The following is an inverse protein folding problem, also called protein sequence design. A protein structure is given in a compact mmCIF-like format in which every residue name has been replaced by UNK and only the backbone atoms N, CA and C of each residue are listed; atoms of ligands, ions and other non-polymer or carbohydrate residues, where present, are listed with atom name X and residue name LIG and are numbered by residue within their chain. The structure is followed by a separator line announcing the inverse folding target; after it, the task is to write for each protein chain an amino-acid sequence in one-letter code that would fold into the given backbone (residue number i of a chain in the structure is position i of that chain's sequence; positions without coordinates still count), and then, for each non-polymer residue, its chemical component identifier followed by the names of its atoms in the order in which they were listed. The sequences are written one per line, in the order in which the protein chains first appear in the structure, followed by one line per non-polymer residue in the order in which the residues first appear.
data_IF_657834363213
#
_entry.id   IF_657834363213
#
_cell.length_a   1.000
_cell.length_b   1.000
_cell.length_c   1.000
_cell.angle_alpha   90.00
_cell.angle_beta   90.00
_cell.angle_gamma   90.00
#
_symmetry.space_group_name_H-M   'P 1'
#
loop_
_entity.id
_entity.type
_entity.pdbx_description
1 polymer ?
#
# COMPACT_ATOMS: atom_id res chain seq x y z
N UNK A 1 46.51 -1.01 22.76
CA UNK A 1 45.77 -2.46 23.03
C UNK A 1 44.69 -2.49 21.87
N UNK A 2 44.77 -2.90 20.60
CA UNK A 2 43.89 -2.32 19.77
C UNK A 2 43.11 -3.89 19.56
N UNK A 3 41.54 -4.35 19.88
CA UNK A 3 41.18 -4.78 19.84
C UNK A 3 40.40 -5.52 18.70
N UNK A 4 40.35 -6.08 17.96
CA UNK A 4 40.59 -6.58 16.46
C UNK A 4 39.82 -7.65 16.78
N UNK A 5 38.13 -6.89 16.42
CA UNK A 5 36.53 -7.19 16.12
C UNK A 5 36.95 -7.81 14.83
N UNK A 6 36.76 -9.15 14.81
CA UNK A 6 36.68 -9.74 13.32
C UNK A 6 35.30 -9.66 12.69
N UNK A 7 35.19 -9.36 11.60
CA UNK A 7 34.29 -9.04 10.75
C UNK A 7 33.50 -10.74 10.49
N UNK A 8 32.72 -10.94 10.92
CA UNK A 8 32.26 -11.98 10.53
C UNK A 8 31.53 -11.82 8.78
N UNK A 9 32.19 -12.57 7.95
CA UNK A 9 31.44 -12.47 6.52
C UNK A 9 30.21 -13.54 7.11
N UNK A 10 28.95 -12.59 6.96
CA UNK A 10 27.94 -13.32 6.48
C UNK A 10 27.46 -13.47 5.22
N UNK A 11 27.92 -14.38 4.71
CA UNK A 11 27.33 -15.17 3.48
C UNK A 11 26.11 -15.35 3.40
N UNK A 12 24.91 -14.66 2.79
CA UNK A 12 23.83 -14.57 2.58
C UNK A 12 23.88 -15.90 1.41
N UNK A 13 23.53 -16.86 1.85
CA UNK A 13 23.37 -18.28 1.34
C UNK A 13 21.85 -17.89 0.51
N UNK A 14 22.19 -17.80 -0.47
CA UNK A 14 21.18 -17.76 -1.71
C UNK A 14 20.38 -18.82 -2.20
N UNK A 15 21.13 -19.86 -2.37
CA UNK A 15 20.95 -21.42 -2.57
C UNK A 15 19.72 -21.53 -1.94
N UNK A 16 19.07 -21.45 -0.83
CA UNK A 16 18.03 -21.68 -0.03
C UNK A 16 16.70 -21.23 -1.02
N UNK A 17 16.95 -20.19 -1.41
CA UNK A 17 15.71 -19.38 -2.68
C UNK A 17 15.92 -20.72 -3.67
N UNK A 18 15.25 -21.54 -3.99
CA UNK A 18 15.21 -22.88 -4.90
C UNK A 18 14.16 -21.78 -5.64
N UNK A 19 14.78 -20.59 -6.34
CA UNK A 19 14.22 -20.50 -7.84
C UNK A 19 15.45 -21.10 -8.29
N UNK A 20 15.03 -21.89 -9.18
CA UNK A 20 15.98 -22.75 -10.34
C UNK A 20 15.86 -21.27 -11.36
N UNK A 21 16.78 -20.46 -10.70
CA UNK A 21 17.31 -19.69 -11.60
C UNK A 21 17.97 -19.83 -13.05
N UNK A 22 16.96 -20.46 -14.18
CA UNK A 22 17.43 -20.27 -15.44
C UNK A 22 18.02 -19.55 -16.15
N UNK A 23 19.00 -19.39 -16.24
CA UNK A 23 20.43 -18.72 -16.96
C UNK A 23 19.49 -17.96 -18.10
N UNK A 24 19.24 -16.80 -17.65
CA UNK A 24 19.52 -15.73 -19.07
C UNK A 24 18.42 -14.68 -18.60
N UNK A 25 18.36 -14.16 -17.14
CA UNK A 25 17.91 -12.23 -17.44
C UNK A 25 18.94 -12.35 -17.39
N UNK A 26 19.00 -10.24 -18.36
CA UNK A 26 20.18 -9.51 -18.38
C UNK A 26 19.96 -9.11 -17.12
N UNK A 27 21.29 -9.19 -16.51
CA UNK A 27 21.95 -8.82 -15.58
C UNK A 27 22.00 -7.44 -15.58
N UNK A 28 21.12 -6.97 -14.66
CA UNK A 28 21.17 -5.26 -15.14
C UNK A 28 19.58 -5.29 -15.48
N UNK A 29 18.62 -4.25 -14.56
CA UNK A 29 17.47 -3.19 -15.12
C UNK A 29 18.74 -2.07 -15.77
N UNK A 30 19.56 -2.07 -16.65
CA UNK A 30 20.65 -1.28 -17.40
C UNK A 30 19.34 -0.14 -18.02
N UNK A 31 18.22 -0.28 -18.14
CA UNK A 31 17.79 0.89 -18.90
C UNK A 31 16.91 1.22 -17.69
N UNK A 32 16.70 1.16 -16.42
CA UNK A 32 16.30 2.44 -15.61
C UNK A 32 16.93 3.67 -15.61
N UNK A 33 16.72 4.89 -16.27
CA UNK A 33 17.03 5.64 -16.18
C UNK A 33 18.02 5.74 -14.61
N UNK A 34 19.80 5.88 -15.28
CA UNK A 34 20.44 5.43 -14.01
C UNK A 34 20.51 6.75 -13.31
N UNK A 35 19.93 7.86 -12.93
CA UNK A 35 19.92 8.59 -11.93
C UNK A 35 19.13 8.80 -10.91
N UNK A 36 17.79 7.97 -11.39
CA UNK A 36 16.47 7.92 -10.17
C UNK A 36 16.97 7.18 -9.24
N UNK A 37 17.45 6.38 -9.22
CA UNK A 37 17.52 4.98 -8.28
C UNK A 37 18.56 4.38 -7.48
N UNK A 38 19.71 5.07 -8.01
CA UNK A 38 20.85 4.93 -7.85
C UNK A 38 21.28 4.65 -6.29
N UNK A 39 20.54 6.03 -5.42
CA UNK A 39 20.37 6.37 -4.23
C UNK A 39 19.71 5.38 -3.06
N UNK A 40 18.89 4.50 -3.77
CA UNK A 40 17.96 3.51 -2.90
C UNK A 40 18.56 1.82 -3.51
N UNK A 41 19.28 1.75 -4.25
CA UNK A 41 19.66 0.40 -4.35
C UNK A 41 20.33 -0.29 -3.19
N UNK A 42 20.11 -1.29 -2.75
CA UNK A 42 20.24 -1.79 -1.36
C UNK A 42 21.17 -2.80 -1.75
N UNK A 43 22.49 -3.60 -1.66
CA UNK A 43 23.21 -4.31 -1.88
C UNK A 43 22.96 -5.70 -0.98
N UNK A 44 23.27 -6.91 -2.11
CA UNK A 44 21.99 -8.24 -1.39
C UNK A 44 22.63 -8.39 -0.06
N UNK A 45 24.12 -8.41 -0.06
CA UNK A 45 24.81 -9.00 1.50
C UNK A 45 24.39 -7.95 2.51
N UNK A 46 23.53 -7.06 2.16
CA UNK A 46 23.04 -5.73 3.09
C UNK A 46 21.35 -6.46 3.81
N UNK A 47 21.15 -7.41 3.06
CA UNK A 47 19.37 -7.68 3.42
C UNK A 47 19.88 -8.90 3.87
N UNK A 48 18.85 -9.65 5.42
CA UNK A 48 18.65 -11.00 5.96
C UNK A 48 17.60 -11.14 5.60
N UNK A 49 16.49 -12.20 4.90
CA UNK A 49 15.62 -12.29 4.98
C UNK A 49 15.44 -13.77 6.14
N UNK A 50 14.26 -13.87 6.68
CA UNK A 50 14.25 -14.86 7.61
C UNK A 50 12.81 -15.35 6.68
N UNK A 51 13.03 -16.60 6.24
CA UNK A 51 12.52 -17.51 4.78
C UNK A 51 11.16 -18.06 5.30
N UNK A 52 11.12 -18.41 6.55
CA UNK A 52 10.26 -19.39 7.76
C UNK A 52 9.29 -18.24 8.47
N UNK A 53 9.69 -16.92 8.09
CA UNK A 53 9.15 -15.34 8.53
C UNK A 53 8.37 -15.09 7.35
N UNK A 54 6.97 -15.88 7.28
CA UNK A 54 6.22 -15.13 5.98
C UNK A 54 5.13 -14.29 6.69
N UNK A 55 4.93 -12.96 5.71
CA UNK A 55 4.38 -11.83 6.58
C UNK A 55 3.26 -12.12 5.37
N UNK A 56 3.26 -11.76 4.03
CA UNK A 56 1.80 -12.79 3.51
C UNK A 56 2.50 -12.89 2.11
N UNK A 57 1.52 -13.80 1.35
CA UNK A 57 1.56 -13.93 -0.23
C UNK A 57 0.64 -13.20 -1.02
N UNK A 58 1.36 -12.35 -1.80
CA UNK A 58 0.19 -11.96 -3.07
C UNK A 58 0.59 -13.05 -4.22
N UNK A 59 -0.48 -12.62 -5.52
CA UNK A 59 -0.63 -13.25 -7.19
C UNK A 59 0.87 -13.29 -7.56
N UNK A 60 1.56 -12.30 -7.24
CA UNK A 60 2.64 -12.12 -7.91
C UNK A 60 4.26 -11.75 -6.68
N UNK A 61 3.90 -12.02 -5.45
CA UNK A 61 4.96 -11.63 -5.20
C UNK A 61 4.92 -12.19 -3.17
N UNK A 62 5.73 -12.38 -2.58
CA UNK A 62 6.03 -13.17 -1.31
C UNK A 62 6.86 -12.10 -0.14
N UNK A 63 5.90 -11.92 0.52
CA UNK A 63 6.80 -10.94 1.55
C UNK A 63 7.08 -11.73 3.28
N UNK A 64 8.23 -11.11 3.01
CA UNK A 64 8.88 -11.80 4.36
C UNK A 64 9.15 -11.04 5.30
N UNK A 65 9.35 -10.85 6.54
CA UNK A 65 10.51 -10.84 7.53
C UNK A 65 12.34 -10.29 6.65
N UNK A 66 12.19 -9.81 7.60
CA UNK A 66 13.80 -9.26 7.39
C UNK A 66 14.80 -8.17 7.82
N UNK A 67 16.23 -8.63 8.28
CA UNK A 67 16.94 -7.62 8.42
C UNK A 67 17.95 -6.61 7.71
N UNK A 68 18.10 -5.47 8.21
CA UNK A 68 18.91 -4.67 6.83
C UNK A 68 19.29 -3.97 8.14
N UNK A 69 20.75 -3.78 8.00
CA UNK A 69 21.70 -2.68 8.50
C UNK A 69 20.81 -2.73 10.57
N UNK A 70 21.02 -3.93 11.47
CA UNK A 70 20.59 -4.83 12.39
C UNK A 70 19.31 -4.04 12.35
N UNK A 71 18.18 -3.66 11.33
CA UNK A 71 16.94 -3.22 11.71
C UNK A 71 15.87 -4.17 11.23
N UNK A 72 14.80 -4.48 11.84
CA UNK A 72 13.84 -5.27 11.17
C UNK A 72 13.00 -4.56 9.95
N UNK A 73 12.75 -4.85 8.82
CA UNK A 73 12.31 -4.89 7.71
C UNK A 73 11.44 -5.79 6.74
N UNK A 74 10.65 -5.09 5.91
CA UNK A 74 10.01 -6.08 5.34
C UNK A 74 10.74 -6.11 3.22
N UNK A 75 11.13 -7.87 3.47
CA UNK A 75 11.29 -7.72 2.06
C UNK A 75 10.30 -8.60 0.94
N UNK A 76 9.74 -7.41 0.13
CA UNK A 76 8.86 -8.31 -0.39
C UNK A 76 9.11 -8.39 -1.94
N UNK A 77 9.64 -10.17 -2.12
CA UNK A 77 10.12 -10.40 -3.45
C UNK A 77 9.24 -10.55 -4.85
N UNK A 78 9.36 -10.08 -5.56
CA UNK A 78 8.74 -10.09 -6.90
C UNK A 78 8.86 -11.26 -7.40
N UNK A 79 7.99 -12.28 -8.10
CA UNK A 79 7.87 -13.30 -8.93
C UNK A 79 8.80 -12.88 -10.15
N UNK A 80 9.86 -13.84 -10.62
CA UNK A 80 10.43 -13.30 -12.00
C UNK A 80 9.96 -13.13 -13.33
N UNK A 81 8.56 -14.28 -13.22
CA UNK A 81 7.99 -14.48 -14.20
C UNK A 81 6.86 -13.23 -14.60
N UNK A 82 7.06 -12.48 -13.46
CA UNK A 82 5.49 -11.45 -13.51
C UNK A 82 6.68 -10.14 -14.01
N UNK A 83 8.01 -10.04 -13.64
CA UNK A 83 8.80 -8.81 -14.26
C UNK A 83 9.11 -8.72 -15.30
N UNK A 84 9.56 -10.00 -16.01
CA UNK A 84 9.03 -10.08 -17.14
C UNK A 84 8.14 -10.16 -17.92
N UNK A 85 7.04 -10.67 -17.92
CA UNK A 85 5.50 -9.63 -18.33
C UNK A 85 4.99 -8.54 -17.91
N UNK A 86 5.72 -7.59 -16.95
CA UNK A 86 4.65 -6.50 -16.13
C UNK A 86 5.94 -5.67 -15.84
N UNK A 87 7.39 -5.64 -16.57
CA UNK A 87 8.28 -4.42 -16.19
C UNK A 87 8.25 -2.98 -16.02
N UNK A 88 7.24 -2.46 -16.64
CA UNK A 88 6.34 -1.34 -16.79
C UNK A 88 6.05 -0.72 -15.19
N UNK A 89 5.43 -1.46 -14.85
CA UNK A 89 4.26 -1.83 -13.92
C UNK A 89 4.74 -2.25 -12.78
N UNK A 90 6.02 -2.97 -12.30
CA UNK A 90 7.05 -2.70 -11.51
C UNK A 90 7.74 -0.94 -10.96
N UNK A 91 8.34 -1.22 -12.24
CA UNK A 91 9.11 0.45 -12.22
C UNK A 91 8.29 1.20 -11.36
N UNK A 92 7.07 1.31 -12.15
CA UNK A 92 5.89 2.57 -12.04
C UNK A 92 5.51 2.73 -9.89
N UNK A 93 5.46 1.48 -9.48
CA UNK A 93 5.64 1.01 -8.37
C UNK A 93 6.65 1.38 -7.75
N UNK A 94 7.84 1.21 -7.76
CA UNK A 94 8.88 1.75 -7.68
C UNK A 94 9.20 3.48 -7.35
N UNK A 95 8.72 3.91 -8.60
CA UNK A 95 9.07 5.62 -8.95
C UNK A 95 7.82 6.08 -7.78
N UNK A 96 6.66 5.55 -7.40
CA UNK A 96 5.78 5.92 -6.78
C UNK A 96 5.97 5.76 -5.30
N UNK A 97 6.97 4.64 -5.10
CA UNK A 97 7.02 4.57 -3.92
C UNK A 97 8.43 5.35 -2.90
N UNK A 98 9.30 5.69 -4.20
CA UNK A 98 10.40 6.16 -3.82
C UNK A 98 10.07 7.31 -3.75
N UNK A 99 8.90 8.21 -3.98
CA UNK A 99 8.63 9.46 -3.57
C UNK A 99 7.45 9.88 -2.52
N UNK A 100 7.13 8.62 -1.70
CA UNK A 100 6.26 8.67 -0.79
C UNK A 100 6.95 9.02 0.20
N UNK A 101 6.77 9.74 1.09
CA UNK A 101 7.00 10.11 2.60
C UNK A 101 6.11 10.92 3.36
N UNK A 102 5.58 9.79 4.15
CA UNK A 102 4.62 10.53 4.88
C UNK A 102 4.08 9.67 6.52
N UNK A 103 4.03 9.76 7.75
CA UNK A 103 3.71 9.53 8.92
C UNK A 103 2.37 8.22 8.59
N UNK A 104 1.28 8.05 7.80
CA UNK A 104 0.72 7.60 7.76
C UNK A 104 0.76 6.47 6.38
N UNK A 105 1.68 6.80 5.79
CA UNK A 105 2.13 5.59 4.57
C UNK A 105 3.44 4.79 4.76
N UNK A 106 3.17 3.53 4.56
CA UNK A 106 4.38 2.27 4.55
C UNK A 106 5.68 3.31 4.05
N UNK A 107 6.46 3.22 4.34
CA UNK A 107 8.16 3.84 4.37
C UNK A 107 8.62 3.01 3.40
N UNK A 108 9.21 3.36 1.82
CA UNK A 108 9.82 2.64 1.25
C UNK A 108 11.83 2.71 2.08
N UNK A 109 12.33 2.06 1.63
CA UNK A 109 13.39 1.94 2.42
C UNK A 109 14.64 1.40 1.19
N UNK A 110 14.21 0.97 0.39
CA UNK A 110 15.40 0.73 -0.61
C UNK A 110 14.83 -0.54 -1.85
N UNK A 111 15.32 -1.23 -2.65
CA UNK A 111 15.22 -2.35 -3.15
C UNK A 111 16.85 -2.81 -3.94
N UNK A 112 16.70 -4.21 -3.81
CA UNK A 112 17.53 -5.07 -4.72
C UNK A 112 17.06 -5.27 -5.84
N UNK A 113 17.98 -5.70 -6.84
CA UNK A 113 17.48 -5.46 -8.67
C UNK A 113 17.82 -6.85 -8.82
N UNK A 114 18.87 -7.51 -8.28
CA UNK A 114 18.76 -9.09 -8.47
C UNK A 114 19.30 -9.87 -7.31
N UNK A 115 18.25 -11.03 -6.73
CA UNK A 115 16.92 -11.07 -7.29
C UNK A 115 16.07 -9.53 -6.95
N UNK A 116 14.94 -9.26 -7.64
CA UNK A 116 14.47 -8.41 -7.48
C UNK A 116 13.60 -8.16 -6.07
N UNK A 117 14.03 -7.31 -5.34
CA UNK A 117 13.58 -7.41 -3.86
C UNK A 117 12.99 -5.40 -3.28
N UNK A 118 12.19 -5.50 -3.20
CA UNK A 118 11.19 -4.48 -2.97
C UNK A 118 11.59 -4.31 -1.01
N UNK A 119 12.40 -3.51 -0.74
CA UNK A 119 12.47 -3.24 0.76
C UNK A 119 11.65 -2.00 1.67
N UNK A 120 10.90 -2.33 2.62
CA UNK A 120 9.84 -1.30 3.21
C UNK A 120 10.33 -1.56 4.91
N UNK A 121 9.60 -0.56 5.37
CA UNK A 121 9.86 -0.71 7.25
C UNK A 121 8.66 -1.83 7.41
N UNK A 122 9.08 -2.48 8.48
CA UNK A 122 8.40 -3.41 8.98
C UNK A 122 7.62 -2.56 10.34
N UNK A 123 6.12 -3.23 10.05
CA UNK A 123 5.21 -2.27 11.08
C UNK A 123 4.62 -3.57 12.11
N UNK A 124 4.91 -3.91 13.21
CA UNK A 124 4.84 -5.01 14.05
C UNK A 124 3.80 -5.17 14.41
N UNK A 125 2.50 -4.74 14.36
CA UNK A 125 0.89 -4.76 14.65
C UNK A 125 0.11 -5.50 13.96
N UNK A 126 0.36 -5.51 12.60
CA UNK A 126 -0.04 -6.55 11.21
C UNK A 126 -1.10 -5.54 10.86
N UNK A 127 -2.01 -5.83 10.12
CA UNK A 127 -3.44 -4.97 10.22
C UNK A 127 -4.13 -4.80 10.59
N UNK A 128 -5.05 -3.70 9.77
CA UNK A 128 -6.81 -3.35 10.60
C UNK A 128 -7.67 -4.94 10.54
N UNK A 129 -7.37 -5.36 9.44
CA UNK A 129 -8.21 -6.70 8.95
C UNK A 129 -8.16 -7.88 10.09
N UNK A 130 -6.85 -7.78 10.92
CA UNK A 130 -6.76 -8.64 12.05
C UNK A 130 -6.83 -8.31 13.03
N UNK A 131 -6.83 -6.95 13.21
CA UNK A 131 -6.89 -5.88 14.71
C UNK A 131 -8.34 -5.84 14.85
N UNK A 132 -9.44 -5.97 14.06
CA UNK A 132 -10.26 -4.87 13.73
C UNK A 132 -10.72 -4.89 15.46
N UNK A 133 -11.32 -5.85 16.11
CA UNK A 133 -12.06 -6.08 16.87
C UNK A 133 -10.70 -5.79 18.65
N UNK A 134 -9.23 -5.78 18.22
CA UNK A 134 -8.89 -5.24 19.35
C UNK A 134 -8.65 -3.78 19.85
N UNK A 135 -9.12 -2.33 19.09
CA UNK A 135 -9.29 -1.41 18.86
C UNK A 135 -10.32 -0.91 20.14
N UNK A 136 -10.23 0.02 20.68
CA UNK A 136 -11.38 0.93 21.53
C UNK A 136 -11.91 2.15 20.94
N UNK A 137 -12.87 2.70 21.19
CA UNK A 137 -13.19 3.82 20.56
C UNK A 137 -12.19 4.88 20.13
N UNK A 138 -11.39 5.40 21.00
CA UNK A 138 -10.70 6.28 21.51
C UNK A 138 -9.68 5.94 20.06
N UNK A 139 -9.12 4.78 20.03
CA UNK A 139 -8.39 4.01 19.25
C UNK A 139 -8.76 4.35 17.61
N UNK A 140 -9.91 3.62 17.31
CA UNK A 140 -10.59 3.89 16.03
C UNK A 140 -10.78 5.03 15.49
N UNK A 141 -11.01 6.14 16.22
CA UNK A 141 -11.07 7.37 15.85
C UNK A 141 -9.87 7.80 15.23
N UNK A 142 -8.89 7.93 16.11
CA UNK A 142 -7.27 8.25 15.84
C UNK A 142 -6.54 7.12 14.43
N UNK A 143 -7.43 6.17 14.19
CA UNK A 143 -6.86 5.37 13.03
C UNK A 143 -7.58 5.59 11.92
N UNK A 144 -8.77 6.35 12.28
CA UNK A 144 -9.62 6.97 10.98
C UNK A 144 -9.07 8.50 10.26
N UNK A 145 -8.70 8.56 11.85
CA UNK A 145 -8.05 10.11 11.34
C UNK A 145 -6.77 9.97 10.61
N UNK A 146 -5.74 9.11 10.68
CA UNK A 146 -4.75 8.84 10.20
C UNK A 146 -4.84 8.25 8.92
N UNK A 147 -5.91 7.63 8.47
CA UNK A 147 -6.23 6.99 7.19
C UNK A 147 -6.44 8.42 6.24
N UNK A 148 -7.47 9.05 6.99
CA UNK A 148 -7.49 10.40 6.45
C UNK A 148 -6.39 11.34 6.20
N UNK A 149 -5.72 11.40 7.00
CA UNK A 149 -4.57 11.99 6.48
C UNK A 149 -3.14 11.29 5.20
N UNK A 150 -3.14 10.30 5.48
CA UNK A 150 -2.94 9.31 4.36
C UNK A 150 -2.95 9.53 2.96
N UNK A 151 -4.48 9.51 2.86
CA UNK A 151 -5.28 9.52 1.84
C UNK A 151 -5.23 11.31 1.28
N UNK A 152 -5.50 12.02 2.29
CA UNK A 152 -5.11 13.67 1.61
C UNK A 152 -3.72 14.01 1.05
N UNK A 153 -2.54 13.16 1.46
CA UNK A 153 -1.53 13.58 1.05
C UNK A 153 -0.95 12.69 -0.35
N UNK A 154 -1.48 11.77 -0.32
CA UNK A 154 -1.65 10.89 -1.71
C UNK A 154 -3.10 11.81 -2.84
N UNK A 155 -3.99 11.65 -2.40
CA UNK A 155 -4.74 13.10 -3.42
C UNK A 155 -4.24 13.97 -3.39
N UNK A 156 -3.29 15.12 -2.68
CA UNK A 156 -2.79 17.02 -2.97
C UNK A 156 -1.69 16.85 -3.22
N UNK A 157 -0.69 15.53 -3.53
CA UNK A 157 0.03 15.69 -4.00
C UNK A 157 0.27 16.93 -5.36
N UNK A 158 1.54 17.43 -5.32
CA UNK A 158 2.37 17.96 -6.59
C UNK A 158 3.12 17.40 -7.46
N UNK A 159 3.75 17.47 -8.54
CA UNK A 159 2.65 17.98 -9.73
C UNK A 159 1.09 17.24 -9.94
N UNK A 160 1.33 15.75 -9.83
CA UNK A 160 0.76 14.80 -9.73
C UNK A 160 -0.29 14.06 -8.82
N UNK A 161 -1.12 14.22 -8.10
CA UNK A 161 -1.65 13.52 -7.32
C UNK A 161 -1.96 12.01 -7.24
N UNK A 162 -1.98 11.53 -6.47
CA UNK A 162 -1.72 9.56 -6.71
C UNK A 162 -3.32 8.62 -6.11
N UNK A 163 -3.77 7.72 -6.74
CA UNK A 163 -4.77 7.45 -6.35
C UNK A 163 -4.43 6.05 -6.05
N UNK A 164 -4.71 5.22 -4.95
CA UNK A 164 -4.47 4.42 -4.61
C UNK A 164 -5.26 2.60 -5.29
N UNK A 165 -6.50 3.14 -5.58
CA UNK A 165 -7.54 2.14 -5.85
C UNK A 165 -7.39 0.57 -5.35
N UNK A 166 -7.04 0.35 -4.38
CA UNK A 166 -6.93 -0.94 -3.37
C UNK A 166 -6.79 -0.39 -1.79
N UNK A 167 -8.02 0.80 -1.47
CA UNK A 167 -7.69 0.74 -0.04
C UNK A 167 -9.07 -0.30 0.27
N UNK A 168 -8.00 -0.95 1.81
CA UNK A 168 -9.10 -2.06 2.01
C UNK A 168 -7.96 -2.83 3.58
N UNK A 169 -9.29 -3.18 4.55
CA UNK A 169 -8.01 -3.24 5.45
C UNK A 169 -7.11 -4.13 5.87
N UNK A 170 -7.03 -5.11 4.70
CA UNK A 170 -5.42 -5.63 5.01
C UNK A 170 -4.35 -4.65 4.24
N UNK A 171 -4.63 -3.54 3.90
CA UNK A 171 -3.23 -2.79 3.42
C UNK A 171 -3.41 -1.39 4.14
N UNK A 172 -4.23 -1.57 5.21
CA UNK A 172 -3.30 -0.28 6.51
C UNK A 172 -2.97 -1.34 7.72
N UNK A 173 -1.94 -1.12 7.95
CA UNK A 173 -1.26 -1.68 8.66
C UNK A 173 -1.29 -0.90 9.90
N UNK A 174 -0.90 -0.93 11.40
CA UNK A 174 -0.93 -0.75 12.58
C UNK A 174 0.46 -0.87 13.51
N UNK A 175 0.83 0.46 13.40
CA UNK A 175 2.07 0.37 14.60
C UNK A 175 2.35 -0.04 15.59
N UNK A 176 3.32 -0.52 16.54
CA UNK A 176 2.77 -0.45 17.89
C UNK A 176 2.25 0.36 18.96
N UNK A 177 2.46 1.74 18.65
CA UNK A 177 1.86 3.20 18.73
C UNK A 177 0.02 3.60 18.21
N UNK A 178 -0.41 2.41 17.88
CA UNK A 178 -1.60 1.92 17.53
C UNK A 178 -1.88 3.42 16.51
N UNK A 179 -0.80 3.71 15.46
CA UNK A 179 -0.76 4.45 14.33
C UNK A 179 -1.40 3.54 13.22
N UNK A 180 -2.25 4.54 12.29
CA UNK A 180 -2.26 3.55 11.46
C UNK A 180 -1.34 4.28 9.95
N UNK A 181 -0.95 3.25 9.00
CA UNK A 181 0.25 3.22 7.61
C UNK A 181 -0.53 2.42 6.38
N UNK A 182 -0.70 3.53 5.58
CA UNK A 182 -1.34 2.93 4.14
C UNK A 182 -0.24 2.08 3.50
N UNK A 183 -0.39 1.07 2.74
CA UNK A 183 0.78 0.11 2.28
C UNK A 183 0.23 -0.48 0.95
N UNK A 184 0.97 -0.89 0.39
CA UNK A 184 0.51 -2.11 -1.22
C UNK A 184 0.47 -0.59 -2.27
N UNK A 185 1.17 -0.25 -2.48
CA UNK A 185 0.77 0.90 -3.78
C UNK A 185 1.01 0.02 -5.69
N UNK A 186 0.75 -1.27 -5.67
CA UNK A 186 1.28 -1.82 -6.88
C UNK A 186 -0.37 -1.54 -7.77
N UNK A 187 -1.01 -1.15 -7.36
CA UNK A 187 -2.21 -0.83 -7.93
C UNK A 187 -2.18 0.58 -8.34
N UNK A 188 -1.27 1.37 -7.70
CA UNK A 188 -1.45 3.05 -7.57
C UNK A 188 -1.50 3.76 -8.81
N UNK A 189 -2.27 4.72 -8.86
CA UNK A 189 -1.88 5.53 -10.52
C UNK A 189 -2.10 6.86 -10.32
N UNK A 190 -0.86 7.87 -10.95
CA UNK A 190 -1.23 9.24 -11.19
C UNK A 190 -1.69 9.81 -11.87
N UNK A 191 -2.51 10.84 -11.33
CA UNK A 191 -3.70 11.61 -11.63
C UNK A 191 -3.14 13.11 -11.96
N UNK A 192 -3.63 14.02 -12.88
CA UNK A 192 -3.50 15.01 -12.95
C UNK A 192 -5.18 15.95 -12.05
N UNK A 193 -4.67 16.53 -11.03
CA UNK A 193 -5.93 16.92 -10.25
C UNK A 193 -6.72 18.57 -10.99
N UNK A 194 -5.88 19.04 -12.21
CA UNK A 194 -6.21 20.24 -12.83
C UNK A 194 -6.81 20.08 -14.51
N UNK A 195 -6.89 18.71 -14.91
CA UNK A 195 -7.40 17.97 -15.76
C UNK A 195 -8.69 16.93 -15.81
N UNK A 196 -10.05 17.73 -15.39
CA UNK A 196 -10.67 17.03 -14.95
C UNK A 196 -11.25 15.80 -16.01
N UNK A 197 -11.24 16.04 -17.29
CA UNK A 197 -11.44 15.06 -18.04
C UNK A 197 -10.22 14.31 -19.04
N UNK A 198 -9.11 13.55 -18.35
CA UNK A 198 -7.71 13.25 -18.57
C UNK A 198 -8.05 11.70 -19.31
N UNK A 199 -8.36 11.58 -20.08
CA UNK A 199 -9.04 10.71 -21.34
C UNK A 199 -8.16 8.92 -20.89
N UNK A 200 -6.80 9.51 -20.19
CA UNK A 200 -5.94 8.57 -20.23
C UNK A 200 -6.50 7.89 -19.08
N UNK A 201 -7.54 7.81 -18.50
CA UNK A 201 -7.97 6.85 -17.02
C UNK A 201 -8.94 5.88 -17.82
N UNK A 202 -9.40 5.72 -18.86
CA UNK A 202 -10.13 4.89 -20.22
C UNK A 202 -9.76 3.50 -20.23
N UNK A 203 -8.48 3.11 -19.30
CA UNK A 203 -8.62 1.46 -19.63
C UNK A 203 -9.04 0.91 -18.35
N UNK A 204 -9.90 0.57 -18.32
CA UNK A 204 -10.89 0.01 -16.60
C UNK A 204 -10.44 -1.45 -16.63
N UNK A 205 -9.33 -1.90 -16.53
CA UNK A 205 -8.86 -3.29 -15.72
C UNK A 205 -9.60 -3.43 -14.63
N UNK A 206 -10.41 -4.22 -14.39
CA UNK A 206 -10.98 -4.38 -12.64
C UNK A 206 -10.24 -4.97 -11.88
N UNK A 207 -9.49 -3.71 -11.17
CA UNK A 207 -8.14 -3.76 -10.82
C UNK A 207 -8.52 -3.40 -9.01
N UNK A 208 -8.03 -4.22 -7.84
CA UNK A 208 -8.48 -4.26 -6.94
C UNK A 208 -9.43 -4.98 -6.34
N UNK A 209 -9.77 -4.85 -4.96
CA UNK A 209 -10.42 -6.05 -3.80
C UNK A 209 -11.88 -5.61 -4.38
N UNK A 210 -12.94 -6.07 -5.46
CA UNK A 210 -14.20 -5.82 -5.56
C UNK A 210 -15.49 -5.84 -4.42
N UNK A 211 -14.67 -6.03 -3.13
CA UNK A 211 -15.73 -6.07 -2.00
C UNK A 211 -15.37 -4.16 -1.58
N UNK A 212 -14.79 -3.45 -1.86
CA UNK A 212 -13.94 -2.38 -1.58
C UNK A 212 -14.43 -1.29 -3.09
N UNK A 213 -14.82 -1.45 -3.87
CA UNK A 213 -14.60 -1.02 -5.61
C UNK A 213 -16.08 0.21 -4.87
N UNK A 214 -15.49 1.16 -5.71
CA UNK A 214 -16.69 2.35 -6.27
C UNK A 214 -17.79 1.70 -6.99
N UNK A 215 -18.83 2.34 -6.96
CA UNK A 215 -20.20 1.95 -7.99
C UNK A 215 -19.55 2.02 -9.82
N UNK A 216 -19.24 3.09 -9.81
CA UNK A 216 -18.76 4.25 -11.13
C UNK A 216 -17.24 2.48 -11.74
N UNK A 217 -16.64 1.82 -10.61
CA UNK A 217 -15.81 0.98 -11.01
C UNK A 217 -15.95 0.04 -11.67
N UNK A 218 -17.43 0.02 -11.74
CA UNK A 218 -18.24 -1.44 -12.53
C UNK A 218 -18.41 -0.74 -13.96
N UNK A 219 -18.70 -0.16 -14.35
CA UNK A 219 -18.97 0.48 -15.57
C UNK A 219 -17.68 0.41 -16.19
N UNK A 220 -17.33 0.14 -17.17
CA UNK A 220 -16.13 0.05 -18.08
C UNK A 220 -16.12 1.47 -18.92
N UNK A 221 -17.22 2.15 -19.43
CA UNK A 221 -17.22 3.18 -20.40
C UNK A 221 -17.58 4.50 -19.40
N UNK A 222 -17.54 4.54 -17.77
CA UNK A 222 -17.40 5.37 -17.39
C UNK A 222 -15.55 6.02 -16.36
N UNK A 223 -15.49 7.24 -16.72
CA UNK A 223 -14.18 7.96 -16.21
C UNK A 223 -14.41 7.80 -14.49
N UNK A 224 -13.23 7.69 -13.51
CA UNK A 224 -12.74 7.70 -12.44
C UNK A 224 -12.01 9.09 -12.00
N UNK A 225 -12.12 9.51 -10.52
CA UNK A 225 -11.26 10.24 -10.05
C UNK A 225 -10.85 9.68 -8.99
N UNK A 226 -9.86 10.08 -7.97
CA UNK A 226 -9.49 9.91 -6.23
C UNK A 226 -10.26 9.58 -5.28
N UNK A 227 -11.83 9.91 -5.83
CA UNK A 227 -13.08 9.44 -5.15
C UNK A 227 -13.73 8.09 -5.11
N UNK A 228 -12.84 7.57 -5.79
CA UNK A 228 -13.11 6.20 -5.64
C UNK A 228 -12.13 5.21 -4.45
N UNK A 229 -11.09 6.12 -3.94
CA UNK A 229 -10.65 5.86 -2.90
C UNK A 229 -11.38 6.44 -1.59
N UNK A 230 -11.59 7.19 -1.57
CA UNK A 230 -12.71 7.56 -0.90
C UNK A 230 -14.07 6.82 -0.18
N UNK A 231 -15.21 6.62 -1.20
CA UNK A 231 -15.60 5.36 -1.04
C UNK A 231 -15.40 4.17 -0.59
N UNK A 232 -13.98 3.54 -0.83
CA UNK A 232 -13.46 2.22 -0.17
C UNK A 232 -12.84 2.89 1.29
N UNK A 233 -12.38 4.01 1.42
CA UNK A 233 -12.24 4.45 3.30
C UNK A 233 -13.48 3.94 3.93
N UNK A 234 -14.55 4.78 3.29
CA UNK A 234 -15.74 4.50 3.30
C UNK A 234 -16.33 3.22 4.18
N UNK A 235 -16.24 2.15 3.33
CA UNK A 235 -16.21 0.67 3.44
C UNK A 235 -15.55 0.18 4.79
N UNK A 236 -14.17 0.80 4.71
CA UNK A 236 -13.11 0.61 5.74
C UNK A 236 -13.37 0.74 7.39
N UNK A 237 -13.96 2.31 7.00
CA UNK A 237 -14.61 3.20 8.62
C UNK A 237 -15.62 2.18 9.19
N UNK A 238 -17.05 2.07 8.06
CA UNK A 238 -17.63 1.07 8.37
C UNK A 238 -17.12 -0.41 9.37
N UNK A 239 -16.20 -1.20 8.61
CA UNK A 239 -16.17 -2.27 9.11
C UNK A 239 -14.97 -2.06 10.48
N UNK A 240 -14.63 -0.72 10.55
CA UNK A 240 -13.63 -0.54 11.75
C UNK A 240 -14.47 -0.55 12.77
N UNK A 241 -15.38 0.12 12.38
CA UNK A 241 -16.63 0.76 13.44
C UNK A 241 -17.82 -0.05 14.25
N UNK A 242 -17.83 -0.42 13.42
CA UNK A 242 -18.58 -1.92 13.60
C UNK A 242 -18.14 -2.74 13.98
N UNK A 243 -16.48 -3.08 14.12
CA UNK A 243 -15.69 -4.39 14.52
C UNK A 243 -16.60 -5.36 13.49
N UNK A 244 -17.09 -5.53 12.28
CA UNK A 244 -17.56 -6.55 11.23
C UNK A 244 -17.12 -6.07 9.56
N UNK A 245 -16.97 -7.30 9.19
CA UNK A 245 -16.18 -7.53 7.54
C UNK A 245 -18.13 -7.42 7.09
N UNK A 246 -18.03 -6.11 6.22
CA UNK A 246 -19.39 -5.87 5.08
C UNK A 246 -18.93 -6.97 4.51
N UNK A 247 -20.82 -7.42 3.71
CA UNK A 247 -20.99 -8.04 3.29
C UNK A 247 -21.60 -7.17 1.72
N UNK A 248 -20.57 -7.55 0.39
CA UNK A 248 -21.26 -6.97 -1.31
C UNK A 248 -22.72 -7.44 -0.92
N UNK A 249 -23.37 -6.10 -1.52
CA UNK A 249 -24.72 -5.78 -1.71
C UNK A 249 -25.62 -5.81 -0.84
N UNK A 250 -25.08 -6.15 0.48
CA UNK A 250 -26.04 -6.02 1.31
C UNK A 250 -26.30 -4.98 2.35
N UNK A 251 -27.22 -4.25 2.83
CA UNK A 251 -27.30 -3.14 3.16
C UNK A 251 -26.20 -2.96 5.16
N UNK A 252 -25.86 -1.73 4.58
CA UNK A 252 -24.90 -1.38 6.02
C UNK A 252 -25.84 -1.49 7.13
N UNK A 253 -25.62 -2.14 8.08
CA UNK A 253 -25.98 -2.47 9.44
C UNK A 253 -25.32 -2.01 10.50
N UNK A 254 -25.74 -0.71 11.28
CA UNK A 254 -25.01 0.43 11.99
C UNK A 254 -25.48 -0.09 13.48
N UNK A 255 -24.91 -0.07 14.53
CA UNK A 255 -24.70 -0.70 15.44
C UNK A 255 -24.17 0.03 16.90
N UNK A 256 -22.86 0.55 16.60
CA UNK A 256 -21.86 0.84 17.69
C UNK A 256 -21.24 2.32 16.58
N UNK A 257 -21.46 2.34 15.59
CA UNK A 257 -20.95 3.72 15.04
C UNK A 257 -21.67 5.04 15.86
N UNK A 258 -21.22 6.13 16.08
CA UNK A 258 -21.67 7.54 16.56
C UNK A 258 -22.65 7.42 15.67
N UNK A 259 -23.51 8.25 16.02
CA UNK A 259 -24.81 9.27 14.80
C UNK A 259 -23.79 10.24 14.21
N UNK A 260 -23.07 10.71 14.11
CA UNK A 260 -22.02 12.07 13.48
C UNK A 260 -21.25 11.12 12.49
N UNK A 261 -20.39 10.16 12.69
CA UNK A 261 -19.79 9.99 11.94
C UNK A 261 -20.59 8.97 11.13
N UNK A 262 -21.48 8.12 11.50
CA UNK A 262 -22.15 7.71 10.62
C UNK A 262 -23.03 8.20 9.70
N UNK A 263 -23.32 9.14 9.65
CA UNK A 263 -23.99 10.38 9.07
C UNK A 263 -22.66 10.71 8.00
N UNK A 264 -21.58 11.62 8.02
CA UNK A 264 -20.53 11.39 7.32
C UNK A 264 -20.34 10.78 6.72
N UNK A 265 -19.78 9.64 7.02
CA UNK A 265 -19.53 7.85 6.00
C UNK A 265 -20.52 7.83 5.06
N UNK A 266 -21.83 7.88 5.35
CA UNK A 266 -23.02 7.22 4.74
C UNK A 266 -23.43 8.36 3.60
N UNK A 267 -23.15 9.66 3.93
CA UNK A 267 -23.82 11.07 3.03
C UNK A 267 -22.59 11.68 1.93
N UNK A 268 -21.28 11.06 2.92
CA UNK A 268 -20.55 11.93 1.96
C UNK A 268 -19.10 10.85 2.07
N UNK A 269 -19.09 9.72 2.11
CA UNK A 269 -17.94 8.71 1.47
C UNK A 269 -18.87 7.82 0.52
N UNK A 270 -20.12 7.23 0.75
CA UNK A 270 -20.71 6.29 0.47
C UNK A 270 -21.16 6.36 -0.55
N UNK A 271 -21.97 7.73 -1.31
CA UNK A 271 -22.50 8.25 -2.10
C UNK A 271 -22.27 7.50 -3.31
N UNK A 272 -23.30 7.03 -4.22
CA UNK A 272 -23.62 6.14 -5.49
C UNK A 272 -22.82 7.39 -6.45
N UNK A 273 -22.98 8.74 -6.00
CA UNK A 273 -22.19 9.63 -6.86
C UNK A 273 -21.29 10.32 -6.42
N UNK A 274 -20.46 9.63 -7.40
CA UNK A 274 -18.80 10.36 -7.02
C UNK A 274 -18.92 12.26 -6.57
N UNK A 275 -19.29 12.76 -6.80
CA UNK A 275 -19.21 14.37 -6.59
C UNK A 275 -19.94 14.30 -5.60
N UNK A 276 -20.37 14.05 -5.24
CA UNK A 276 -21.49 14.09 -3.47
C UNK A 276 -20.44 13.72 -2.60
N UNK A 277 -19.41 13.04 -3.14
CA UNK A 277 -18.70 12.32 -2.08
C UNK A 277 -17.19 13.87 -1.48
N UNK A 278 -16.89 13.71 -0.25
CA UNK A 278 -16.37 14.62 0.11
C UNK A 278 -14.63 14.81 0.05
N UNK A 279 -13.82 15.38 0.14
CA UNK A 279 -12.28 14.87 -0.09
C UNK A 279 -11.71 14.50 1.32
N UNK A 280 -10.94 14.08 1.07
CA UNK A 280 -10.19 13.92 2.12
C UNK A 280 -9.64 15.05 3.43
N UNK A 281 -9.47 16.23 2.71
CA UNK A 281 -9.46 17.08 3.82
C UNK A 281 -10.01 17.74 4.40
N UNK A 282 -11.93 17.86 3.60
CA UNK A 282 -12.96 18.38 3.95
C UNK A 282 -13.01 17.14 5.24
N UNK A 283 -13.37 16.21 4.97
CA UNK A 283 -13.61 15.04 5.70
C UNK A 283 -12.90 15.13 7.04
N UNK A 284 -11.52 15.32 7.10
CA UNK A 284 -10.70 15.47 8.46
C UNK A 284 -11.31 16.74 9.25
N UNK A 285 -11.88 17.72 8.96
CA UNK A 285 -12.23 18.80 9.71
C UNK A 285 -13.63 18.46 10.17
N UNK A 286 -14.08 17.02 9.95
CA UNK A 286 -15.48 16.76 10.03
C UNK A 286 -15.57 15.91 11.17
N UNK A 287 -14.74 15.00 10.95
CA UNK A 287 -14.03 14.15 12.40
C UNK A 287 -13.16 14.38 13.61
#
# INVERSE_FOLDING_TARGET
MFLNGGFHNYNVDLSCINLELTHNIPTKFAYLQHKVFDDWEIAPWELFIFQDRILGTGSFSKVYLAKWRETFVVAKVINPEFIKANKSMVLQELTIMSKLHHPNIVQFLGFIDDPFIIVLEYISNGTISSNMRNFNKTQKLSIIQDILRGIAYLHNRRPLGLIHRDIKPSNILITSSKKAKIADFGLSKFYNAQITNDSSNSAISFVGSRKYMAPEMFNTAAFYNHKIDIYSTGIVFYELLESKTHIPYRPFKWYYAPKHLKKIIVDHMLSKDPNARYDALELIKMI
#
